data_IF_812581122223
#
_entry.id   IF_812581122223
#
_cell.length_a   1.000
_cell.length_b   1.000
_cell.length_c   1.000
_cell.angle_alpha   90.00
_cell.angle_beta   90.00
_cell.angle_gamma   90.00
#
_symmetry.space_group_name_H-M   'P 1'
#
loop_
_entity.id
_entity.type
_entity.pdbx_description
1 polymer ?
#
# COMPACT_ATOMS: atom_id res chain seq x y z
N UNK A 1 4.59 -1.22 8.22
CA UNK A 1 4.31 -1.32 6.78
C UNK A 1 4.00 0.62 6.16
N UNK A 2 3.38 0.93 5.40
CA UNK A 2 2.80 1.95 4.98
C UNK A 2 4.13 2.81 4.55
N UNK A 3 5.14 2.26 3.49
CA UNK A 3 6.30 2.69 3.33
C UNK A 3 6.75 2.34 1.95
N UNK A 4 5.91 1.62 1.12
CA UNK A 4 5.86 1.15 -0.48
C UNK A 4 6.35 -0.34 -0.48
N UNK A 5 6.21 -1.08 0.74
CA UNK A 5 6.51 -2.45 0.85
C UNK A 5 5.76 -2.98 0.12
N UNK A 6 4.50 -2.87 -0.23
CA UNK A 6 3.15 -3.50 -1.29
C UNK A 6 4.16 -3.53 -2.55
N UNK A 7 4.62 -1.92 -3.39
CA UNK A 7 4.43 -1.92 -4.26
C UNK A 7 6.21 -2.38 -4.78
N UNK A 8 7.01 -2.91 -3.91
CA UNK A 8 8.43 -3.55 -3.65
C UNK A 8 8.21 -5.10 -3.84
N UNK A 9 7.32 -5.69 -2.75
CA UNK A 9 6.73 -6.90 -3.56
C UNK A 9 5.86 -6.90 -4.82
N UNK A 10 5.49 -6.92 -5.19
CA UNK A 10 4.59 -6.79 -6.30
C UNK A 10 6.09 -6.42 -7.54
N UNK A 11 6.99 -5.85 -7.54
CA UNK A 11 8.07 -5.29 -7.88
C UNK A 11 8.83 -7.19 -8.29
N UNK A 12 9.33 -7.54 -7.23
CA UNK A 12 9.76 -8.70 -6.92
C UNK A 12 9.41 -9.57 -7.70
N UNK A 13 7.55 -9.86 -7.66
CA UNK A 13 7.26 -10.57 -8.35
C UNK A 13 6.68 -10.66 -9.24
N UNK A 14 6.57 -9.53 -10.26
CA UNK A 14 6.81 -9.21 -11.83
C UNK A 14 8.30 -9.54 -11.99
N UNK A 15 9.41 -9.70 -11.67
CA UNK A 15 10.64 -9.84 -12.03
C UNK A 15 10.69 -11.33 -11.76
N UNK A 16 9.83 -12.37 -11.81
CA UNK A 16 9.86 -14.09 -11.10
C UNK A 16 10.56 -14.42 -9.95
N UNK A 17 10.92 -13.44 -8.72
CA UNK A 17 11.50 -13.96 -7.71
C UNK A 17 10.43 -14.69 -6.72
N UNK A 18 10.95 -15.18 -5.80
CA UNK A 18 10.24 -16.10 -5.22
C UNK A 18 10.03 -15.14 -3.40
N UNK A 19 8.95 -14.70 -3.59
CA UNK A 19 8.81 -13.38 -2.73
C UNK A 19 7.79 -14.48 -1.57
N UNK A 20 8.68 -14.16 -0.11
CA UNK A 20 8.01 -14.41 0.53
C UNK A 20 6.49 -13.88 1.29
N UNK A 21 5.61 -14.73 2.13
CA UNK A 21 4.77 -14.35 2.14
C UNK A 21 4.65 -13.10 3.38
N UNK A 22 3.76 -12.14 2.42
CA UNK A 22 3.37 -10.01 3.18
C UNK A 22 2.45 -10.80 4.56
N UNK A 23 2.34 -9.95 5.26
CA UNK A 23 1.56 -9.54 6.26
C UNK A 23 0.67 -10.65 6.94
N UNK A 24 0.83 -12.08 6.86
CA UNK A 24 0.60 -12.71 7.86
C UNK A 24 1.44 -13.22 9.00
N UNK A 25 1.44 -12.61 10.43
CA UNK A 25 2.17 -13.15 11.45
C UNK A 25 2.27 -15.03 11.77
N UNK A 26 2.93 -15.38 12.16
CA UNK A 26 2.91 -17.59 12.98
C UNK A 26 3.13 -18.25 12.25
N UNK A 27 2.96 -19.69 13.06
CA UNK A 27 3.35 -20.58 12.38
C UNK A 27 3.56 -20.45 10.82
N UNK A 28 2.61 -20.37 10.33
CA UNK A 28 2.35 -20.92 8.87
C UNK A 28 3.32 -19.96 7.75
N UNK A 29 3.47 -18.87 8.29
CA UNK A 29 4.26 -17.67 7.53
C UNK A 29 5.86 -18.58 8.05
N UNK A 30 6.30 -18.13 9.01
CA UNK A 30 7.46 -19.03 9.87
C UNK A 30 7.72 -20.23 8.84
N UNK A 31 6.80 -21.22 8.80
CA UNK A 31 7.49 -22.50 7.84
C UNK A 31 7.11 -22.32 6.41
N UNK A 32 6.62 -21.32 5.95
CA UNK A 32 6.83 -20.90 4.36
C UNK A 32 7.94 -19.99 3.97
N UNK A 33 8.44 -19.16 4.77
CA UNK A 33 9.62 -18.69 4.62
C UNK A 33 11.00 -19.77 5.23
N UNK A 34 10.74 -20.35 5.95
CA UNK A 34 11.74 -21.42 6.13
C UNK A 34 12.19 -22.29 4.90
N UNK A 35 10.68 -22.40 3.77
CA UNK A 35 10.56 -23.79 3.27
C UNK A 35 11.38 -22.78 1.77
N UNK A 36 11.11 -21.77 1.58
CA UNK A 36 11.93 -20.67 0.85
C UNK A 36 13.27 -20.21 1.10
N UNK A 37 13.39 -20.40 1.98
CA UNK A 37 15.13 -20.10 2.22
C UNK A 37 15.84 -21.52 1.79
N UNK A 38 15.16 -22.58 1.75
CA UNK A 38 16.07 -23.83 1.34
C UNK A 38 15.43 -24.08 0.18
N UNK A 39 15.08 -23.30 -0.77
CA UNK A 39 15.24 -23.51 -2.50
C UNK A 39 16.50 -23.08 -2.56
N UNK A 40 16.51 -24.11 -4.17
CA UNK A 40 17.98 -23.52 -4.74
C UNK A 40 17.52 -22.11 -5.49
N UNK A 41 16.12 -21.46 -5.56
CA UNK A 41 16.50 -20.34 -6.42
C UNK A 41 16.17 -19.29 -5.93
N UNK A 42 17.08 -18.28 -6.59
CA UNK A 42 16.66 -17.05 -5.76
C UNK A 42 15.77 -16.34 -5.00
N UNK A 43 16.02 -16.62 -3.60
CA UNK A 43 14.91 -16.23 -3.12
C UNK A 43 15.10 -14.83 -2.28
N UNK A 44 14.15 -14.25 -2.15
CA UNK A 44 13.96 -12.95 -1.68
C UNK A 44 12.89 -13.30 -0.29
N UNK A 45 13.40 -13.01 1.26
CA UNK A 45 12.79 -13.19 2.46
C UNK A 45 12.30 -12.00 3.01
N UNK A 46 11.42 -11.61 2.24
CA UNK A 46 10.21 -10.47 3.54
C UNK A 46 9.93 -10.54 4.62
N UNK A 47 10.57 -10.05 5.24
CA UNK A 47 11.11 -10.07 6.77
C UNK A 47 9.61 -9.47 7.13
N UNK A 48 7.99 -9.64 7.75
CA UNK A 48 6.93 -9.42 8.09
C UNK A 48 7.69 -7.98 8.93
N UNK A 49 6.29 -6.80 9.00
CA UNK A 49 6.69 -5.88 10.16
C UNK A 49 5.74 -6.69 11.74
N UNK A 50 5.41 -6.93 11.72
CA UNK A 50 4.88 -7.56 13.09
C UNK A 50 5.94 -8.49 13.72
N UNK A 51 5.80 -7.90 15.10
CA UNK A 51 6.49 -8.76 16.65
C UNK A 51 6.01 -9.26 16.90
N UNK A 52 5.93 -10.66 16.16
CA UNK A 52 5.56 -12.11 17.29
C UNK A 52 7.23 -12.66 16.95
N UNK A 53 6.77 -13.65 18.01
CA UNK A 53 7.82 -14.65 18.34
C UNK A 53 8.57 -15.33 16.98
N UNK A 54 7.86 -15.26 15.99
CA UNK A 54 8.92 -16.20 14.82
C UNK A 54 9.08 -15.03 14.13
N UNK A 55 9.19 -13.47 13.85
CA UNK A 55 9.97 -12.79 13.20
C UNK A 55 11.26 -12.61 13.82
N UNK A 56 11.78 -13.08 14.93
CA UNK A 56 13.20 -13.03 15.42
C UNK A 56 14.17 -14.57 14.79
N UNK A 57 12.68 -15.56 14.88
CA UNK A 57 13.01 -17.39 14.60
C UNK A 57 13.46 -16.39 12.96
N UNK A 58 12.64 -16.44 12.13
CA UNK A 58 12.82 -15.93 10.49
C UNK A 58 14.02 -15.49 10.31
N UNK A 59 14.28 -14.43 11.33
CA UNK A 59 15.99 -13.51 11.06
C UNK A 59 17.17 -14.34 11.69
N UNK A 60 16.80 -15.75 12.37
CA UNK A 60 18.30 -16.46 12.86
C UNK A 60 17.89 -17.29 11.70
N UNK A 61 17.15 -18.07 11.10
CA UNK A 61 16.89 -18.81 10.14
C UNK A 61 17.64 -18.29 8.13
N UNK A 62 18.05 -17.02 8.59
CA UNK A 62 18.97 -15.87 8.03
C UNK A 62 20.70 -15.91 7.69
N UNK A 63 20.65 -17.50 7.00
CA UNK A 63 22.91 -17.58 7.03
C UNK A 63 23.25 -17.03 5.92
N UNK A 64 24.58 -16.69 6.07
CA UNK A 64 25.42 -16.41 5.13
C UNK A 64 25.30 -14.71 4.88
N UNK A 65 25.94 -14.49 3.52
CA UNK A 65 25.86 -13.05 3.09
C UNK A 65 24.20 -12.61 2.40
N UNK A 66 24.06 -11.58 3.08
CA UNK A 66 22.98 -11.17 2.60
C UNK A 66 22.70 -9.49 2.19
N UNK A 67 22.02 -8.78 1.73
CA UNK A 67 21.56 -7.71 1.74
C UNK A 67 20.26 -7.30 2.54
N UNK A 68 20.32 -6.26 3.15
CA UNK A 68 19.25 -5.57 3.69
C UNK A 68 18.49 -4.88 2.87
N UNK A 69 17.48 -4.91 2.82
CA UNK A 69 16.24 -3.65 1.78
C UNK A 69 15.14 -3.33 2.66
N UNK A 70 15.29 -2.08 2.63
CA UNK A 70 14.24 -1.16 4.04
C UNK A 70 14.20 -0.06 3.28
N UNK A 71 12.60 0.18 3.08
CA UNK A 71 11.91 1.49 2.60
C UNK A 71 11.86 2.18 3.99
N UNK A 72 11.93 3.49 3.36
CA UNK A 72 11.73 4.64 4.65
C UNK A 72 11.00 5.44 4.09
N UNK A 73 10.02 6.28 4.96
CA UNK A 73 9.37 7.39 4.58
C UNK A 73 9.06 8.53 6.20
N UNK A 74 9.17 9.25 5.53
CA UNK A 74 8.67 10.33 6.86
C UNK A 74 7.42 9.70 8.20
N UNK A 75 7.97 10.13 8.98
CA UNK A 75 7.33 9.73 10.16
C UNK A 75 5.77 10.41 10.18
N UNK A 76 5.69 11.37 10.20
CA UNK A 76 4.61 11.59 9.63
C UNK A 76 3.54 11.40 9.22
N UNK A 77 4.45 11.42 7.20
CA UNK A 77 3.04 10.66 6.38
C UNK A 77 3.11 9.19 6.49
N UNK A 78 3.81 8.47 7.46
CA UNK A 78 3.62 7.22 8.17
C UNK A 78 2.52 7.27 8.61
N UNK A 79 2.40 7.81 10.11
CA UNK A 79 0.94 8.07 10.92
C UNK A 79 -0.46 8.45 9.78
N UNK A 80 -0.35 9.30 8.96
CA UNK A 80 -1.28 9.98 8.26
C UNK A 80 -2.08 8.57 7.42
N UNK A 81 -0.68 7.89 6.81
CA UNK A 81 -1.38 6.65 5.66
C UNK A 81 -1.52 5.49 7.05
N UNK A 82 -1.39 5.26 8.01
CA UNK A 82 -1.74 4.36 9.21
C UNK A 82 -3.25 4.48 9.46
N UNK A 83 -3.26 5.95 9.90
CA UNK A 83 -4.71 6.45 10.39
C UNK A 83 -5.73 6.27 9.25
N UNK A 84 -5.39 6.87 8.04
CA UNK A 84 -6.43 6.38 6.54
C UNK A 84 -6.12 4.90 6.40
N UNK A 85 -5.62 4.44 6.53
CA UNK A 85 -5.26 2.59 6.51
C UNK A 85 -6.53 2.16 7.24
N UNK A 86 -6.30 2.48 8.52
CA UNK A 86 -7.20 1.75 9.40
C UNK A 86 -8.93 1.76 9.46
N UNK A 87 -8.88 2.73 8.68
CA UNK A 87 -10.39 3.32 8.51
C UNK A 87 -11.14 2.27 7.24
N UNK A 88 -10.18 2.02 6.74
CA UNK A 88 -10.22 1.96 5.17
C UNK A 88 -10.19 -0.07 4.80
N UNK A 89 -10.59 -0.74 5.62
CA UNK A 89 -10.90 -2.56 5.65
C UNK A 89 -12.14 -2.82 5.26
N UNK A 90 -12.17 -3.63 4.43
CA UNK A 90 -13.35 -4.27 4.02
C UNK A 90 -13.68 -5.83 5.21
N UNK A 91 -14.67 -5.74 5.63
CA UNK A 91 -15.02 -6.54 6.50
C UNK A 91 -15.90 -8.14 5.96
N UNK A 92 -15.88 -8.23 4.62
CA UNK A 92 -16.08 -9.42 4.37
C UNK A 92 -14.61 -10.53 4.04
N UNK A 93 -14.77 -11.38 5.13
CA UNK A 93 -13.90 -12.34 5.22
C UNK A 93 -13.95 -13.82 4.50
N UNK A 94 -15.25 -13.65 3.44
CA UNK A 94 -15.60 -14.57 2.17
C UNK A 94 -15.20 -13.72 0.62
N UNK A 95 -14.76 -12.81 0.50
CA UNK A 95 -14.37 -12.57 -0.90
C UNK A 95 -13.12 -12.25 -0.36
N UNK A 96 -12.33 -12.62 -1.60
CA UNK A 96 -11.58 -11.68 -1.84
C UNK A 96 -11.23 -10.73 -1.79
N UNK A 97 -10.32 -9.60 -0.58
CA UNK A 97 -10.99 -8.97 -0.06
C UNK A 97 -10.63 -7.19 -1.02
N UNK A 98 -10.05 -7.81 -2.02
CA UNK A 98 -10.30 -6.36 -3.02
C UNK A 98 -10.87 -6.68 -4.33
N UNK A 99 -12.40 -7.58 -4.52
CA UNK A 99 -13.44 -7.88 -5.31
C UNK A 99 -14.86 -7.98 -4.98
N UNK A 100 -15.40 -7.22 -5.66
CA UNK A 100 -16.63 -6.49 -5.47
C UNK A 100 -17.60 -7.15 -6.74
N UNK A 101 -18.96 -7.50 -6.62
CA UNK A 101 -19.45 -8.41 -7.58
C UNK A 101 -20.91 -7.37 -7.87
N UNK A 102 -21.01 -7.09 -9.07
CA UNK A 102 -22.30 -5.91 -9.22
C UNK A 102 -23.34 -6.87 -10.92
N UNK A 103 -24.18 -6.98 -10.38
CA UNK A 103 -25.61 -6.88 -11.63
C UNK A 103 -25.46 -6.41 -12.40
N UNK A 104 -25.12 -6.40 -13.74
CA UNK A 104 -25.71 -5.75 -14.75
C UNK A 104 -26.78 -4.82 -14.45
N UNK A 105 -26.57 -3.41 -15.02
CA UNK A 105 -28.30 -2.88 -15.13
C UNK A 105 -28.46 -2.71 -13.24
N UNK A 106 -28.23 -3.35 -12.48
CA UNK A 106 -28.47 -2.77 -10.99
C UNK A 106 -27.38 -1.29 -10.74
N UNK A 107 -29.24 -0.44 -10.15
CA UNK A 107 -28.51 1.12 -10.26
C UNK A 107 -28.15 1.75 -8.95
N UNK A 108 -28.63 0.27 -7.99
CA UNK A 108 -28.37 0.65 -6.77
C UNK A 108 -26.65 0.28 -5.90
N UNK A 109 -25.88 0.96 -6.40
CA UNK A 109 -24.48 0.72 -6.39
C UNK A 109 -24.20 0.50 -4.84
N UNK A 110 -23.53 -0.15 -4.47
CA UNK A 110 -23.33 -0.37 -3.07
C UNK A 110 -21.86 -0.40 -2.94
N UNK A 111 -21.21 0.25 -2.10
CA UNK A 111 -19.77 0.36 -1.90
C UNK A 111 -19.78 0.10 -0.51
N UNK A 112 -18.56 -0.59 -0.46
CA UNK A 112 -18.05 -1.68 0.91
C UNK A 112 -18.63 -0.72 2.23
N UNK A 113 -19.06 -1.53 3.04
CA UNK A 113 -18.88 -0.87 4.26
C UNK A 113 -17.65 -1.15 4.48
N UNK A 114 -17.18 -0.07 5.97
CA UNK A 114 -15.62 -0.37 6.53
C UNK A 114 -15.52 -0.85 7.75
N UNK A 115 -15.07 -1.32 8.14
CA UNK A 115 -14.64 -2.01 9.62
C UNK A 115 -13.03 -1.25 10.14
N UNK A 116 -13.00 -1.02 11.49
CA UNK A 116 -11.59 0.08 12.02
C UNK A 116 -11.54 -1.36 12.44
N UNK A 117 -10.03 -1.71 12.82
CA UNK A 117 -9.19 -2.49 13.64
C UNK A 117 -9.88 -2.27 14.77
N UNK A 118 -10.13 -1.17 15.45
CA UNK A 118 -10.53 -0.97 16.90
C UNK A 118 -11.91 -0.87 16.92
N UNK A 119 -12.69 -0.93 16.25
CA UNK A 119 -14.09 -0.74 16.34
C UNK A 119 -14.47 -1.57 15.33
N UNK A 120 -15.77 -2.34 15.91
CA UNK A 120 -16.36 -3.50 14.82
C UNK A 120 -16.80 -2.77 13.69
N UNK A 121 -17.63 -1.90 13.48
CA UNK A 121 -17.92 -0.94 12.05
C UNK A 121 -18.18 0.11 11.88
N UNK A 122 -17.94 0.99 11.09
CA UNK A 122 -17.97 2.00 11.04
C UNK A 122 -18.74 2.22 9.06
N UNK A 123 -20.52 2.96 9.54
CA UNK A 123 -21.06 2.93 8.76
C UNK A 123 -20.73 4.45 7.77
N UNK A 124 -20.31 5.45 8.53
CA UNK A 124 -19.46 6.76 7.59
C UNK A 124 -17.95 6.32 7.43
N UNK A 125 -17.37 6.26 6.52
CA UNK A 125 -16.07 6.60 6.32
C UNK A 125 -15.38 7.95 6.64
N UNK A 126 -15.41 8.13 7.74
CA UNK A 126 -14.82 9.60 8.75
C UNK A 126 -13.15 8.48 9.34
N UNK A 127 -11.83 8.83 8.76
CA UNK A 127 -11.04 9.08 9.61
C UNK A 127 -11.23 10.02 11.13
N UNK A 128 -10.51 9.00 12.59
CA UNK A 128 -10.68 10.03 13.39
C UNK A 128 -9.70 10.26 13.82
N UNK A 129 -9.00 11.90 13.75
CA UNK A 129 -7.54 12.01 14.50
C UNK A 129 -7.20 11.19 15.61
N UNK A 130 -8.41 11.60 16.39
CA UNK A 130 -8.37 10.88 18.01
C UNK A 130 -8.19 9.60 18.30
N UNK A 131 -8.23 8.68 17.35
CA UNK A 131 -7.73 7.25 17.51
C UNK A 131 -6.10 7.79 17.85
N UNK A 132 -5.61 8.77 16.93
CA UNK A 132 -3.87 8.87 17.19
C UNK A 132 -3.39 8.68 18.50
N UNK A 133 -3.90 9.18 19.79
CA UNK A 133 -3.89 9.43 20.55
C UNK A 133 -3.72 7.65 22.02
N UNK A 134 -4.72 6.80 21.72
CA UNK A 134 -4.73 5.20 22.08
C UNK A 134 -3.10 4.81 21.13
N UNK A 135 -2.90 5.15 19.77
CA UNK A 135 -1.92 4.43 18.86
C UNK A 135 -0.58 4.71 20.02
N UNK A 136 -0.45 6.34 20.24
CA UNK A 136 0.71 6.49 20.63
C UNK A 136 0.53 6.52 22.56
N UNK A 137 -0.23 5.67 22.98
CA UNK A 137 -0.44 5.84 24.34
C UNK A 137 -0.27 3.91 24.36
N UNK A 138 -0.64 3.84 23.48
CA UNK A 138 -0.92 1.68 23.66
C UNK A 138 0.59 1.90 23.31
N UNK A 139 0.91 -0.16 22.57
CA UNK A 139 2.27 -0.30 22.08
C UNK A 139 2.27 -0.04 20.48
N UNK A 140 0.90 0.04 20.23
CA UNK A 140 0.70 -0.22 18.49
C UNK A 140 1.97 0.31 17.86
N UNK A 141 2.28 1.67 18.05
CA UNK A 141 2.87 2.68 17.23
C UNK A 141 4.36 2.00 17.35
N UNK A 142 4.69 1.52 18.77
CA UNK A 142 6.34 0.88 18.84
C UNK A 142 6.53 -0.94 17.87
N UNK A 143 5.43 -1.07 17.86
CA UNK A 143 5.32 -2.70 17.52
C UNK A 143 4.94 -2.73 16.15
N UNK A 144 4.02 -1.94 15.51
CA UNK A 144 3.87 -2.09 14.08
C UNK A 144 3.96 -0.94 13.50
N UNK A 145 4.70 0.36 13.95
CA UNK A 145 4.85 1.84 13.07
C UNK A 145 6.69 1.90 12.72
N UNK A 146 6.32 2.15 14.36
CA UNK A 146 8.10 2.66 14.55
C UNK A 146 9.12 1.56 15.37
N UNK A 147 9.28 0.56 14.32
CA UNK A 147 10.38 -0.76 14.61
C UNK A 147 11.53 -1.02 14.42
N UNK A 148 11.93 -0.03 13.27
CA UNK A 148 13.23 -0.53 12.01
C UNK A 148 14.46 -0.52 13.01
N UNK A 149 14.50 0.47 14.07
CA UNK A 149 15.80 0.14 14.75
C UNK A 149 15.96 -1.26 15.96
N UNK A 150 14.93 -1.61 16.00
CA UNK A 150 14.68 -3.03 16.89
C UNK A 150 14.81 -4.21 15.94
N UNK A 151 14.59 -4.04 14.76
CA UNK A 151 14.75 -4.77 13.97
C UNK A 151 16.32 -5.14 12.87
N UNK A 152 16.51 -4.08 12.48
CA UNK A 152 18.41 -3.98 11.95
C UNK A 152 19.17 -4.42 13.59
N UNK A 153 19.54 -4.04 14.56
CA UNK A 153 19.68 -5.01 15.79
C UNK A 153 19.65 -6.37 15.57
N UNK A 154 18.68 -6.58 15.50
CA UNK A 154 18.42 -8.73 15.51
C UNK A 154 18.88 -8.64 14.25
N UNK A 155 19.42 -8.38 12.77
CA UNK A 155 19.53 -8.63 11.78
C UNK A 155 21.38 -8.51 11.47
N UNK A 156 21.87 -7.47 12.38
CA UNK A 156 23.48 -7.30 12.54
C UNK A 156 23.97 -7.42 11.27
N UNK A 157 23.52 -6.95 10.50
CA UNK A 157 24.12 -6.70 9.11
C UNK A 157 24.93 -5.65 8.55
N UNK A 158 26.23 -5.95 7.43
CA UNK A 158 27.30 -5.01 7.13
C UNK A 158 26.52 -4.54 5.72
N UNK A 159 25.71 -4.86 5.16
CA UNK A 159 25.22 -4.47 3.90
C UNK A 159 23.19 -4.12 3.81
N UNK A 160 23.21 -3.02 3.59
CA UNK A 160 22.00 -2.50 4.03
C UNK A 160 21.77 -1.54 2.86
N UNK A 161 20.76 -1.43 2.19
CA UNK A 161 20.01 -0.77 1.10
C UNK A 161 18.84 0.08 1.80
N UNK A 162 18.62 1.20 1.59
CA UNK A 162 17.88 2.21 2.07
C UNK A 162 17.41 2.65 0.65
N UNK A 163 16.09 2.85 1.01
CA UNK A 163 15.10 3.47 -0.28
C UNK A 163 14.07 4.52 0.40
N UNK A 164 13.78 5.53 0.39
CA UNK A 164 13.23 7.07 0.52
C UNK A 164 11.73 6.98 -0.59
N UNK A 165 11.52 6.30 0.35
CA UNK A 165 9.50 6.44 -0.41
C UNK A 165 9.35 7.45 -1.03
N UNK A 166 9.47 8.57 -0.42
CA UNK A 166 8.80 9.64 -0.77
C UNK A 166 9.47 10.60 -1.63
N UNK A 167 10.92 10.22 -2.17
CA UNK A 167 11.72 10.64 -3.06
C UNK A 167 11.93 9.34 -4.42
N UNK A 168 12.60 7.79 -3.93
CA UNK A 168 12.81 7.16 -4.73
C UNK A 168 12.12 6.50 -5.00
N UNK A 169 10.75 6.37 -4.72
CA UNK A 169 9.85 5.96 -4.50
C UNK A 169 8.23 6.17 -4.77
N UNK A 170 8.48 7.33 -4.99
CA UNK A 170 7.55 8.45 -5.72
C UNK A 170 7.22 7.68 -7.29
N UNK A 171 6.19 8.20 -7.68
CA UNK A 171 5.59 7.21 -8.96
C UNK A 171 6.11 7.76 -10.17
N UNK A 172 6.57 8.86 -10.03
CA UNK A 172 7.62 9.33 -10.96
C UNK A 172 8.98 8.84 -11.22
N UNK A 173 9.98 8.04 -10.53
CA UNK A 173 10.87 7.53 -10.14
C UNK A 173 10.93 6.02 -10.17
N UNK A 174 9.67 6.03 -9.18
CA UNK A 174 9.89 4.17 -8.96
C UNK A 174 10.19 3.27 -9.79
N UNK A 175 9.68 3.34 -10.77
CA UNK A 175 9.94 2.16 -11.97
C UNK A 175 11.73 1.80 -12.43
N UNK A 176 12.57 2.95 -12.48
CA UNK A 176 14.01 3.27 -12.96
C UNK A 176 14.42 2.94 -11.08
N UNK A 177 13.94 3.31 -10.35
CA UNK A 177 14.46 3.01 -9.12
C UNK A 177 14.33 1.39 -8.91
N UNK A 178 13.94 0.95 -9.14
CA UNK A 178 13.93 -0.74 -8.92
C UNK A 178 14.52 -0.94 -10.16
N UNK A 179 14.55 -0.64 -10.76
CA UNK A 179 15.85 -1.37 -12.06
C UNK A 179 17.00 -1.20 -11.63
N UNK A 180 17.35 -0.16 -11.13
CA UNK A 180 18.43 -0.07 -10.58
C UNK A 180 18.87 -1.29 -9.32
N UNK A 181 17.62 -1.34 -8.48
CA UNK A 181 17.86 -2.05 -7.08
C UNK A 181 18.24 -3.28 -7.63
N UNK A 182 17.60 -3.71 -9.05
CA UNK A 182 17.56 -5.45 -9.47
C UNK A 182 19.24 -5.43 -9.86
N UNK A 183 19.89 -4.29 -10.18
CA UNK A 183 21.72 -4.23 -10.43
C UNK A 183 22.24 -4.38 -9.55
N UNK A 184 21.88 -3.42 -8.19
CA UNK A 184 22.55 -3.72 -7.05
C UNK A 184 22.75 -4.60 -6.86
N UNK A 185 21.15 -5.68 -6.50
CA UNK A 185 20.86 -7.39 -6.31
C UNK A 185 20.83 -8.19 -7.01
N UNK A 186 21.55 -8.26 -8.05
CA UNK A 186 21.74 -8.74 -9.32
C UNK A 186 21.05 -9.80 -9.71
N UNK A 187 19.65 -9.48 -10.16
CA UNK A 187 18.60 -10.01 -10.40
C UNK A 187 18.19 -8.99 -11.94
N UNK A 188 17.49 -9.94 -12.32
CA UNK A 188 16.99 -9.71 -13.76
C UNK A 188 15.77 -8.75 -13.36
N UNK A 189 15.65 -7.33 -13.90
CA UNK A 189 14.37 -6.79 -13.62
C UNK A 189 13.11 -7.39 -14.68
N UNK A 190 12.01 -6.97 -14.06
CA UNK A 190 10.65 -6.30 -14.93
C UNK A 190 10.77 -6.25 -16.35
N UNK A 191 10.14 -6.58 -17.45
CA UNK A 191 10.10 -5.91 -18.52
C UNK A 191 9.31 -4.48 -18.58
N UNK A 192 9.86 -3.47 -19.42
CA UNK A 192 9.75 -2.38 -19.06
C UNK A 192 7.69 -2.24 -19.47
N UNK A 193 7.07 -3.01 -20.19
CA UNK A 193 5.80 -2.89 -20.52
C UNK A 193 4.97 -3.55 -18.79
N UNK A 194 5.96 -3.28 -17.74
CA UNK A 194 4.63 -2.89 -16.12
C UNK A 194 5.31 -1.68 -15.78
N UNK A 195 6.40 -0.58 -16.64
CA UNK A 195 6.48 0.92 -16.38
C UNK A 195 5.34 1.38 -15.65
N UNK A 196 4.05 1.82 -16.31
CA UNK A 196 2.88 2.04 -16.21
C UNK A 196 2.35 1.48 -14.70
N UNK A 197 2.94 0.67 -14.41
CA UNK A 197 2.23 0.27 -12.79
C UNK A 197 2.76 1.12 -11.74
N UNK A 198 3.87 1.33 -12.05
CA UNK A 198 4.81 2.15 -10.55
C UNK A 198 4.81 3.73 -11.59
N UNK A 199 4.59 3.55 -12.37
CA UNK A 199 4.91 5.53 -12.71
C UNK A 199 2.94 5.92 -12.62
N UNK A 200 1.84 5.20 -12.21
CA UNK A 200 0.71 5.56 -11.98
C UNK A 200 0.66 5.73 -10.68
N UNK A 201 -0.32 6.62 -10.18
CA UNK A 201 -0.63 7.19 -9.02
C UNK A 201 -1.80 6.69 -8.49
N UNK A 202 -1.82 5.46 -8.18
CA UNK A 202 -2.68 4.45 -7.62
C UNK A 202 -3.18 4.41 -6.01
N UNK A 203 -2.50 4.48 -5.03
CA UNK A 203 -2.51 4.77 -3.94
C UNK A 203 -3.98 5.38 -2.75
N UNK A 204 -4.83 6.21 -3.80
CA UNK A 204 -6.14 6.35 -3.30
C UNK A 204 -7.17 5.05 -3.22
N UNK A 205 -6.81 4.71 -4.39
CA UNK A 205 -7.95 3.55 -4.66
C UNK A 205 -7.74 2.56 -4.19
N UNK A 206 -6.43 2.12 -4.44
CA UNK A 206 -5.95 0.70 -3.24
C UNK A 206 -6.48 0.88 -1.76
N UNK A 207 -6.10 2.51 -1.45
CA UNK A 207 -6.42 2.53 0.44
C UNK A 207 -7.81 2.54 0.01
N UNK A 208 -9.00 2.35 -0.38
CA UNK A 208 -10.38 2.44 -0.43
C UNK A 208 -10.90 0.96 -0.61
N UNK A 209 -10.04 0.30 -0.99
CA UNK A 209 -10.18 -1.15 -1.03
C UNK A 209 -11.67 -1.86 -1.68
N UNK A 210 -12.29 -0.93 -2.69
CA UNK A 210 -13.23 -1.13 -3.54
C UNK A 210 -12.95 -1.73 -5.32
N UNK A 211 -11.64 -1.53 -5.81
CA UNK A 211 -11.36 -2.24 -6.69
C UNK A 211 -10.69 -3.48 -6.71
N UNK A 212 -10.63 -4.21 -7.50
CA UNK A 212 -10.94 -4.09 -8.63
C UNK A 212 -12.92 -4.85 -8.94
N UNK A 213 -13.62 -4.26 -9.23
CA UNK A 213 -14.78 -4.80 -9.40
C UNK A 213 -15.67 -5.25 -10.17
N UNK A 214 -15.83 -6.66 -10.12
CA UNK A 214 -16.94 -6.85 -11.09
C UNK A 214 -18.03 -6.55 -11.59
N UNK A 215 -18.56 -6.20 -13.05
CA UNK A 215 -19.76 -5.96 -13.23
C UNK A 215 -20.31 -7.34 -14.02
N UNK A 216 -21.30 -8.18 -13.60
CA UNK A 216 -21.95 -9.33 -14.38
C UNK A 216 -22.50 -9.16 -15.12
N UNK A 217 -22.96 -9.42 -16.39
CA UNK A 217 -23.35 -9.51 -17.77
C UNK A 217 -23.91 -11.14 -18.46
N UNK A 218 -25.02 -11.03 -18.90
CA UNK A 218 -25.66 -12.64 -19.03
C UNK A 218 -24.66 -13.19 -19.58
N UNK A 219 -23.74 -12.61 -20.52
CA UNK A 219 -22.61 -13.56 -21.39
C UNK A 219 -20.78 -13.55 -20.93
N UNK A 220 -20.97 -12.14 -20.39
CA UNK A 220 -19.44 -12.00 -19.98
C UNK A 220 -19.77 -10.99 -18.81
N UNK A 221 -18.13 -11.01 -18.25
CA UNK A 221 -17.80 -9.56 -16.91
C UNK A 221 -17.07 -8.83 -17.55
N UNK A 222 -17.56 -7.45 -16.59
CA UNK A 222 -16.25 -6.84 -16.71
C UNK A 222 -15.89 -6.03 -15.51
N UNK A 223 -14.62 -5.90 -15.55
CA UNK A 223 -14.12 -5.48 -14.72
C UNK A 223 -13.38 -4.24 -14.69
N UNK A 224 -13.72 -3.16 -13.69
CA UNK A 224 -13.37 -1.75 -13.40
C UNK A 224 -12.11 -2.02 -12.28
N UNK A 225 -11.06 -2.08 -12.74
CA UNK A 225 -9.67 -1.85 -11.92
C UNK A 225 -8.80 -0.92 -12.19
N UNK A 226 -7.66 -0.67 -11.73
CA UNK A 226 -7.09 -0.08 -11.89
C UNK A 226 -5.24 -0.70 -11.63
N UNK A 227 -3.95 0.37 -12.29
CA UNK A 227 -3.14 -0.09 -13.24
C UNK A 227 -1.89 -2.00 -12.45
N UNK A 228 -2.48 -0.99 -10.83
CA UNK A 228 -1.90 -2.47 -10.30
C UNK A 228 -2.30 -3.87 -9.94
N UNK A 229 -3.58 -3.85 -10.39
CA UNK A 229 -4.11 -5.30 -10.26
C UNK A 229 -4.23 -5.66 -11.78
N UNK A 230 -3.89 -5.27 -12.64
CA UNK A 230 -4.42 -5.21 -14.05
C UNK A 230 -2.68 -6.67 -13.99
N UNK A 231 -2.28 -6.32 -13.40
CA UNK A 231 -1.08 -7.61 -14.01
C UNK A 231 -1.60 -8.91 -12.94
N UNK A 232 -2.29 -8.73 -12.28
CA UNK A 232 -3.12 -10.08 -11.67
C UNK A 232 -3.95 -10.73 -12.76
N UNK A 233 -4.76 -9.68 -13.45
CA UNK A 233 -6.17 -10.16 -14.77
C UNK A 233 -5.41 -10.06 -16.26
N UNK A 234 -3.86 -11.40 -15.95
CA UNK A 234 -3.35 -11.75 -17.32
C UNK A 234 -4.08 -12.33 -18.66
N UNK A 235 -5.59 -12.40 -18.10
CA UNK A 235 -6.16 -12.81 -19.63
C UNK A 235 -7.15 -11.76 -19.87
N UNK A 236 -7.42 -10.86 -19.37
CA UNK A 236 -7.92 -9.72 -19.53
C UNK A 236 -7.27 -8.52 -20.48
N UNK A 237 -7.77 -7.88 -21.40
CA UNK A 237 -7.96 -7.06 -22.05
C UNK A 237 -8.18 -5.69 -21.33
N UNK A 238 -7.79 -4.55 -22.16
CA UNK A 238 -7.97 -3.20 -21.87
C UNK A 238 -9.24 -2.53 -22.61
N UNK A 239 -9.89 -2.48 -22.24
CA UNK A 239 -11.12 -1.43 -23.82
C UNK A 239 -11.46 0.11 -23.11
N UNK A 240 -10.59 0.12 -21.93
CA UNK A 240 -11.42 1.41 -21.59
C UNK A 240 -10.93 2.62 -22.45
N UNK A 241 -10.22 2.73 -23.51
CA UNK A 241 -10.12 3.51 -24.86
C UNK A 241 -11.25 3.55 -25.88
N UNK A 242 -11.80 2.21 -26.48
CA UNK A 242 -13.00 1.73 -26.93
C UNK A 242 -14.36 2.30 -26.39
N UNK A 243 -14.13 2.59 -24.90
CA UNK A 243 -15.27 3.14 -24.21
C UNK A 243 -15.79 4.72 -24.45
N UNK A 244 -14.37 5.21 -23.80
CA UNK A 244 -14.07 6.34 -23.44
C UNK A 244 -13.81 7.20 -24.77
N UNK A 245 -12.76 6.47 -25.64
CA UNK A 245 -11.71 7.60 -26.60
C UNK A 245 -10.72 7.89 -25.59
N UNK A 246 -10.66 9.51 -25.76
CA UNK A 246 -9.95 10.33 -24.99
C UNK A 246 -10.53 11.05 -23.68
N UNK A 247 -11.61 10.94 -23.43
CA UNK A 247 -12.40 11.54 -22.35
C UNK A 247 -12.27 10.91 -21.17
N UNK A 248 -11.51 9.98 -20.10
CA UNK A 248 -11.36 9.41 -19.14
C UNK A 248 -12.32 10.48 -17.92
N UNK A 249 -13.58 9.28 -17.19
CA UNK A 249 -13.99 10.41 -16.51
C UNK A 249 -13.19 10.06 -15.08
N UNK A 250 -12.21 9.49 -14.59
CA UNK A 250 -11.75 9.02 -13.87
C UNK A 250 -10.82 8.48 -14.36
N UNK A 251 -9.23 9.27 -13.66
CA UNK A 251 -7.67 9.04 -14.24
C UNK A 251 -7.47 7.49 -13.64
N UNK A 252 -6.47 6.63 -14.38
CA UNK A 252 -6.01 5.92 -13.68
C UNK A 252 -7.45 4.73 -13.41
N UNK A 253 -7.93 4.57 -14.03
CA UNK A 253 -9.10 3.09 -13.96
C UNK A 253 -8.69 2.84 -15.20
N UNK A 254 -8.79 1.33 -14.81
CA UNK A 254 -9.29 0.67 -16.81
C UNK A 254 -10.38 0.16 -16.34
N UNK A 255 -10.98 -0.52 -17.26
CA UNK A 255 -12.28 -1.34 -17.97
C UNK A 255 -11.50 -2.87 -19.00
N UNK A 256 -11.97 -3.65 -17.90
CA UNK A 256 -10.69 -4.80 -18.60
C UNK A 256 -12.25 -6.12 -18.97
N UNK A 257 -12.01 -6.42 -20.12
CA UNK A 257 -13.01 -7.77 -20.17
C UNK A 257 -11.90 -9.11 -20.43
N UNK A 258 -12.70 -10.41 -20.03
CA UNK A 258 -11.64 -11.48 -20.78
C UNK A 258 -11.64 -11.67 -21.97
N UNK A 259 -10.40 -11.72 -22.63
CA UNK A 259 -9.86 -11.79 -23.88
C UNK A 259 -10.68 -12.65 -24.85
N UNK A 260 -11.03 -14.13 -24.39
CA UNK A 260 -11.75 -14.51 -25.14
C UNK A 260 -13.44 -14.01 -25.06
N UNK A 261 -13.66 -13.22 -24.92
CA UNK A 261 -15.32 -12.39 -24.40
C UNK A 261 -14.77 -10.93 -25.43
N UNK A 262 -13.64 -10.71 -26.29
CA UNK A 262 -13.91 -9.95 -27.26
C UNK A 262 -14.95 -9.67 -27.94
N UNK A 263 -15.11 -10.49 -28.84
CA UNK A 263 -15.79 -10.53 -29.57
C UNK A 263 -17.40 -10.68 -29.40
N UNK A 264 -17.61 -10.80 -28.27
CA UNK A 264 -19.04 -10.85 -27.95
C UNK A 264 -19.39 -9.38 -27.28
N UNK A 265 -18.65 -8.90 -26.74
CA UNK A 265 -18.66 -7.83 -26.36
C UNK A 265 -19.00 -6.84 -27.53
N UNK A 266 -18.23 -6.69 -28.26
CA UNK A 266 -18.23 -5.54 -29.69
C UNK A 266 -19.48 -6.16 -30.63
N UNK A 267 -19.39 -7.20 -30.49
CA UNK A 267 -20.93 -7.64 -31.27
C UNK A 267 -22.00 -7.26 -30.40
N UNK A 268 -22.49 -6.90 -29.29
CA UNK A 268 -23.27 -7.19 -28.41
C UNK A 268 -24.13 -6.56 -29.10
N UNK A 269 -25.44 -6.53 -29.14
CA UNK A 269 -26.70 -5.45 -29.56
C UNK A 269 -27.35 -4.58 -28.81
N UNK A 270 -26.92 -4.80 -27.12
CA UNK A 270 -27.38 -3.85 -26.38
C UNK A 270 -25.89 -3.16 -25.66
N UNK A 271 -24.73 -3.04 -26.57
CA UNK A 271 -23.23 -2.59 -26.29
C UNK A 271 -23.99 -1.03 -25.64
N UNK A 272 -24.49 -0.12 -26.56
CA UNK A 272 -24.30 1.18 -25.93
C UNK A 272 -25.17 1.15 -24.69
N UNK A 273 -26.12 0.48 -24.26
CA UNK A 273 -26.60 0.58 -23.13
C UNK A 273 -25.50 0.21 -21.87
N UNK A 274 -24.78 -1.02 -22.58
CA UNK A 274 -23.40 -1.91 -21.84
C UNK A 274 -22.43 -0.53 -20.86
N UNK A 275 -22.65 0.14 -22.12
CA UNK A 275 -21.53 1.59 -22.04
C UNK A 275 -21.94 2.66 -21.33
N UNK A 276 -22.99 2.98 -21.26
CA UNK A 276 -23.96 3.55 -20.32
C UNK A 276 -23.93 3.34 -19.27
N UNK A 277 -24.47 2.55 -18.57
CA UNK A 277 -24.32 1.63 -17.53
C UNK A 277 -22.78 1.43 -16.91
N UNK A 278 -21.85 1.29 -17.70
CA UNK A 278 -20.66 1.09 -17.42
C UNK A 278 -20.14 3.11 -16.92
N UNK A 279 -20.58 3.96 -18.06
CA UNK A 279 -20.50 5.12 -17.38
C UNK A 279 -20.68 5.75 -16.43
N UNK A 280 -22.49 5.02 -15.94
CA UNK A 280 -22.83 5.56 -14.78
C UNK A 280 -22.24 5.13 -13.82
N UNK A 281 -21.53 3.91 -13.51
CA UNK A 281 -20.82 3.02 -12.49
C UNK A 281 -19.77 4.16 -12.30
N UNK A 282 -18.88 4.86 -13.44
CA UNK A 282 -17.35 5.36 -13.23
C UNK A 282 -17.88 6.62 -12.75
N UNK A 283 -18.99 7.13 -12.87
CA UNK A 283 -19.25 8.88 -12.54
C UNK A 283 -19.82 8.63 -11.06
N UNK A 284 -20.61 7.36 -10.68
CA UNK A 284 -20.80 7.47 -9.11
C UNK A 284 -19.93 7.01 -8.11
N UNK A 285 -18.73 6.21 -9.13
CA UNK A 285 -17.24 5.74 -8.12
C UNK A 285 -16.76 6.89 -8.12
N UNK A 286 -16.58 8.20 -9.38
CA UNK A 286 -15.59 8.82 -8.92
C UNK A 286 -16.43 9.81 -8.28
N UNK A 287 -17.36 10.34 -7.70
CA UNK A 287 -18.55 10.97 -6.95
C UNK A 287 -18.23 10.26 -5.35
N UNK A 288 -18.04 9.10 -5.33
CA UNK A 288 -17.85 8.12 -3.63
C UNK A 288 -16.06 8.40 -3.41
N UNK A 289 -15.36 8.80 -4.28
CA UNK A 289 -13.87 8.89 -3.99
C UNK A 289 -13.63 9.98 -4.05
N UNK A 290 -14.72 11.34 -4.12
CA UNK A 290 -14.06 12.40 -4.45
C UNK A 290 -14.63 13.28 -2.98
N UNK A 291 -15.67 12.26 -2.38
CA UNK A 291 -16.54 12.52 -0.98
C UNK A 291 -15.57 11.74 0.17
N UNK A 292 -15.25 11.04 -0.76
CA UNK A 292 -14.12 10.06 0.87
C UNK A 292 -12.92 11.06 1.32
N UNK A 293 -12.53 11.47 -0.33
CA UNK A 293 -10.79 12.72 -0.27
C UNK A 293 -11.19 13.27 0.82
N UNK A 294 -12.38 13.98 1.27
CA UNK A 294 -12.49 15.64 1.62
C UNK A 294 -12.15 15.15 3.17
N UNK A 295 -12.21 13.82 3.55
CA UNK A 295 -12.36 13.60 4.71
C UNK A 295 -11.02 12.64 5.56
N UNK A 296 -10.33 12.55 4.37
CA UNK A 296 -8.81 12.31 4.32
C UNK A 296 -8.09 13.06 5.66
N UNK A 297 -6.99 12.23 6.41
CA UNK A 297 -6.23 12.94 7.74
C UNK A 297 -5.58 13.66 6.43
N UNK A 298 -4.38 14.70 6.81
CA UNK A 298 -3.69 14.80 5.97
C UNK A 298 -2.19 15.19 7.24
N UNK A 299 -0.67 15.53 7.04
CA UNK A 299 0.33 15.65 7.74
C UNK A 299 -0.42 16.81 8.56
N UNK A 300 -0.84 18.06 8.05
CA UNK A 300 -0.96 18.98 8.79
C UNK A 300 -2.18 18.90 9.93
N UNK A 301 -3.06 18.27 9.11
CA UNK A 301 -4.00 17.99 10.75
C UNK A 301 -2.91 16.94 11.75
N UNK A 302 -2.16 16.18 11.74
CA UNK A 302 -1.79 15.74 12.74
C UNK A 302 -0.20 16.45 13.19
N UNK A 303 0.14 17.30 12.87
CA UNK A 303 1.33 18.37 13.31
C UNK A 303 -0.01 19.30 14.54
N UNK A 304 -0.83 20.13 13.61
CA UNK A 304 -2.13 20.61 14.51
C UNK A 304 -2.32 19.82 15.63
N UNK A 305 -2.72 18.72 15.36
CA UNK A 305 -3.34 17.77 16.74
C UNK A 305 -2.21 17.52 17.91
N UNK A 306 -0.90 17.65 17.23
CA UNK A 306 0.32 17.46 18.30
C UNK A 306 0.76 18.11 18.50
N UNK A 307 0.39 19.49 18.16
CA UNK A 307 0.40 20.82 18.83
C UNK A 307 -0.22 21.01 19.84
N UNK A 308 -1.92 20.94 19.69
CA UNK A 308 -2.64 20.96 21.26
C UNK A 308 -2.66 20.04 22.40
N UNK A 309 -1.41 18.85 21.91
CA UNK A 309 -1.60 17.71 22.77
C UNK A 309 0.18 17.87 23.21
N UNK A 310 0.61 18.31 24.09
CA UNK A 310 2.34 18.48 24.34
C UNK A 310 2.83 17.27 24.95
N UNK A 311 2.09 16.78 26.08
CA UNK A 311 2.47 15.72 26.33
C UNK A 311 2.76 14.38 25.19
N UNK A 312 1.66 13.93 24.98
CA UNK A 312 1.11 13.23 23.41
C UNK A 312 2.50 13.43 22.27
N UNK A 313 2.97 14.35 21.95
CA UNK A 313 3.58 14.90 21.11
C UNK A 313 5.35 14.73 21.42
N UNK A 314 5.67 14.86 23.02
CA UNK A 314 7.02 14.51 23.39
C UNK A 314 7.20 12.74 23.78
N UNK A 315 6.29 12.27 23.92
CA UNK A 315 5.60 10.52 23.93
C UNK A 315 6.46 10.13 22.56
N UNK A 316 5.84 10.59 21.51
CA UNK A 316 5.94 10.47 20.04
C UNK A 316 7.06 10.63 19.42
N UNK A 317 7.78 11.99 20.04
CA UNK A 317 8.99 12.46 19.49
C UNK A 317 9.76 11.09 20.17
N UNK A 318 9.95 10.56 21.55
CA UNK A 318 10.92 9.78 21.67
C UNK A 318 10.71 8.38 21.23
N UNK A 319 9.55 7.94 20.88
CA UNK A 319 9.19 7.20 19.94
C UNK A 319 10.10 6.84 18.56
N UNK A 320 10.14 7.84 18.05
CA UNK A 320 10.12 8.42 16.75
C UNK A 320 11.77 8.22 16.86
N UNK A 321 12.53 9.17 17.45
CA UNK A 321 14.03 9.63 17.76
C UNK A 321 14.58 8.01 18.01
N UNK A 322 14.35 6.80 19.10
CA UNK A 322 14.13 5.81 18.91
C UNK A 322 15.02 5.27 17.77
N UNK A 323 13.36 5.33 16.74
CA UNK A 323 13.37 4.19 15.70
C UNK A 323 14.47 4.41 14.70
N UNK A 324 14.83 6.06 14.60
CA UNK A 324 15.72 6.50 13.47
C UNK A 324 17.00 6.39 14.22
N UNK A 325 17.26 5.73 15.17
CA UNK A 325 18.55 6.18 15.89
C UNK A 325 20.16 5.47 14.94
N UNK A 326 19.50 4.33 14.37
CA UNK A 326 20.66 3.80 13.41
C UNK A 326 20.27 4.33 12.28
N UNK A 327 19.50 4.69 11.83
CA UNK A 327 19.18 5.01 10.40
C UNK A 327 19.60 6.33 10.33
N UNK A 328 19.92 7.02 11.15
CA UNK A 328 20.34 8.76 11.14
C UNK A 328 22.31 8.64 10.78
N UNK A 329 22.73 7.64 11.76
CA UNK A 329 24.05 7.15 11.66
C UNK A 329 24.32 7.29 9.96
N UNK A 330 23.85 6.27 9.47
CA UNK A 330 24.22 5.80 7.79
C UNK A 330 23.25 6.61 6.58
N UNK A 331 22.19 7.48 6.83
CA UNK A 331 21.07 8.15 5.81
C UNK A 331 20.98 9.24 6.58
N UNK A 332 21.50 10.25 7.29
CA UNK A 332 21.15 11.18 7.28
C UNK A 332 20.61 12.16 6.36
N UNK A 333 21.46 11.91 5.22
CA UNK A 333 20.73 12.92 4.07
C UNK A 333 18.73 12.51 3.87
N UNK A 334 18.87 11.13 3.85
CA UNK A 334 17.34 10.72 4.08
C UNK A 334 16.39 11.12 4.72
N UNK A 335 16.65 11.56 6.21
CA UNK A 335 16.30 11.79 7.46
C UNK A 335 15.86 13.47 7.21
N UNK A 336 16.75 13.97 6.81
CA UNK A 336 16.89 15.45 6.48
C UNK A 336 15.65 16.02 5.24
N UNK A 337 15.68 14.83 4.21
CA UNK A 337 14.73 15.39 3.36
C UNK A 337 13.00 15.45 3.85
N UNK A 338 13.04 14.70 5.30
CA UNK A 338 11.04 14.60 5.61
C UNK A 338 10.93 15.72 5.95
N UNK A 339 10.25 16.55 5.38
CA UNK A 339 9.94 17.91 5.40
C UNK A 339 8.85 17.88 6.51
N UNK A 340 8.18 17.27 7.20
CA UNK A 340 6.85 17.31 8.17
C UNK A 340 7.57 16.58 9.78
N UNK A 341 8.68 15.68 9.71
CA UNK A 341 9.65 15.20 10.67
C UNK A 341 10.54 16.43 11.11
N UNK A 342 10.95 17.44 10.60
CA UNK A 342 11.69 18.30 10.46
C UNK A 342 10.97 19.70 11.39
N UNK A 343 9.42 19.52 10.59
CA UNK A 343 8.75 20.59 11.13
C UNK A 343 8.01 20.40 12.55
N UNK A 344 7.92 18.98 13.25
CA UNK A 344 7.46 18.31 14.17
C UNK A 344 8.53 18.09 15.26
N UNK A 345 10.13 17.91 14.84
CA UNK A 345 10.68 17.89 15.46
C UNK A 345 11.23 19.31 16.41
N UNK A 346 11.47 20.38 15.10
CA UNK A 346 11.64 21.73 16.16
C UNK A 346 10.12 22.09 16.56
N UNK A 347 8.81 21.49 16.43
CA UNK A 347 7.66 21.88 17.88
C UNK A 347 8.11 21.00 18.83
N UNK A 348 8.50 20.03 18.58
CA UNK A 348 9.02 19.39 19.67
C UNK A 348 10.13 19.73 20.64
N UNK A 349 11.23 20.60 20.04
CA UNK A 349 12.11 21.36 20.64
C UNK A 349 12.04 22.67 21.25
N UNK A 350 10.78 23.56 20.91
CA UNK A 350 9.59 24.46 21.51
C UNK A 350 8.78 24.05 22.87
N UNK A 351 8.68 22.67 22.89
CA UNK A 351 8.05 22.26 24.30
C UNK A 351 8.36 22.06 25.00
N UNK A 352 9.89 21.56 24.87
CA UNK A 352 10.66 21.06 26.03
C UNK A 352 11.61 22.30 26.42
N UNK A 353 11.74 23.61 25.72
CA UNK A 353 11.65 24.75 26.25
C UNK A 353 10.83 25.73 27.17
N UNK A 354 9.97 25.39 27.11
CA UNK A 354 8.38 25.92 27.72
C UNK A 354 8.09 25.11 28.82
#
# INVERSE_FOLDING_TARGET
SCSGSEATHHFFRLCGLNVGVWGISGESTFIKNYNNSLSKEKNLVTLCPNSDKYYEKNCYLIDGEYKILFTMRDPISRIKTCLNHIHNRLTNENVNANMRQIAAFDTNFQFPQIVYNFQKTCQDYKPDINVLNSLIEGEYMKKFIFNLNSRLKILKQNSQIALNFDIDLSYQNAFETYHMLSKKLNFTPCSEKYRFVFETKINFYAGLNHLPVKISFDTFDVWISIPYFHSELKEHINITSHLFGSNFILDNIFVLIEKNKEDYFFKNKNLKNIKLFIVKYIQELKKYIDDVKKDLICEKDILKFLKHNPTLSLKLNKIIKKDIEEIKIHHSDIIASWKYYQEFEKMCEELEKN
#
